data_IF_326530571237
#
_entry.id   IF_326530571237
#
_cell.length_a   1.000
_cell.length_b   1.000
_cell.length_c   1.000
_cell.angle_alpha   90.00
_cell.angle_beta   90.00
_cell.angle_gamma   90.00
#
_symmetry.space_group_name_H-M   'P 1'
#
loop_
_entity.id
_entity.type
_entity.pdbx_description
1 polymer ?
#
# COMPACT_ATOMS: atom_id res chain seq x y z
N UNK A 1 3.41 0.88 -14.65
CA UNK A 1 1.67 0.64 -15.52
C UNK A 1 0.54 1.39 -14.60
N UNK A 2 0.05 2.05 -15.68
CA UNK A 2 -0.83 2.51 -14.91
C UNK A 2 -1.87 1.65 -13.86
N UNK A 3 -2.17 1.87 -12.43
CA UNK A 3 -2.58 0.65 -11.82
C UNK A 3 -4.29 0.54 -12.39
N UNK A 4 -4.97 1.30 -12.54
CA UNK A 4 -6.44 1.32 -13.48
C UNK A 4 -6.67 0.46 -14.22
N UNK A 5 -5.39 0.19 -15.02
CA UNK A 5 -5.44 -1.00 -15.90
C UNK A 5 -5.21 -2.46 -15.72
N UNK A 6 -5.15 -2.85 -14.63
CA UNK A 6 -4.98 -3.69 -13.80
C UNK A 6 -5.98 -4.20 -13.09
N UNK A 7 -6.34 -5.56 -12.96
CA UNK A 7 -7.36 -6.36 -12.05
C UNK A 7 -6.52 -7.39 -11.13
N UNK A 8 -7.19 -7.47 -9.48
CA UNK A 8 -7.93 -6.62 -8.81
C UNK A 8 -7.84 -5.24 -8.79
N UNK A 9 -6.49 -4.65 -8.50
CA UNK A 9 -6.09 -3.33 -8.30
C UNK A 9 -7.33 -1.93 -8.69
N UNK A 10 -7.97 -2.32 -9.65
CA UNK A 10 -8.77 -1.39 -10.14
C UNK A 10 -10.17 -1.93 -9.89
N UNK A 11 -10.28 -2.24 -8.68
CA UNK A 11 -11.86 -2.50 -8.07
C UNK A 11 -11.91 -1.61 -7.09
N UNK A 12 -12.86 -0.77 -7.42
CA UNK A 12 -13.64 0.41 -6.55
C UNK A 12 -13.21 -0.27 -4.85
N UNK A 13 -13.60 -1.53 -4.59
CA UNK A 13 -13.48 -1.55 -3.04
C UNK A 13 -12.67 -1.78 -2.32
N UNK A 14 -11.49 -2.43 -3.11
CA UNK A 14 -9.97 -2.80 -3.00
C UNK A 14 -9.39 -1.54 -2.14
N UNK A 15 -8.37 -1.67 -1.54
CA UNK A 15 -7.32 -0.83 -1.00
C UNK A 15 -6.14 -1.16 -1.46
N UNK A 16 -6.21 -0.44 -2.81
CA UNK A 16 -4.63 -1.12 -3.42
C UNK A 16 -3.67 -0.11 -3.08
N UNK A 17 -2.51 -0.85 -3.18
CA UNK A 17 -1.20 -0.39 -2.62
C UNK A 17 -0.40 -0.64 -3.08
N UNK A 18 0.40 0.69 -3.54
CA UNK A 18 1.55 0.46 -4.37
C UNK A 18 2.86 0.30 -2.93
N UNK A 19 4.18 0.33 -3.48
CA UNK A 19 5.52 -0.03 -3.34
C UNK A 19 5.88 1.09 -3.44
N UNK A 20 7.49 1.49 -2.06
CA UNK A 20 8.17 1.92 -1.95
C UNK A 20 9.61 1.50 -1.65
N UNK A 21 10.50 2.12 -1.91
CA UNK A 21 12.16 1.52 -1.12
C UNK A 21 12.73 2.30 -0.38
N UNK A 22 13.52 2.13 0.28
CA UNK A 22 13.97 2.47 1.51
C UNK A 22 14.42 4.50 1.51
N UNK A 23 14.26 4.94 0.42
CA UNK A 23 14.53 6.35 -0.10
C UNK A 23 13.05 6.86 -0.19
N UNK A 24 12.31 6.69 0.41
CA UNK A 24 10.72 7.04 0.10
C UNK A 24 11.03 7.31 -1.25
N UNK A 25 10.74 6.69 -2.02
CA UNK A 25 10.88 6.75 -3.57
C UNK A 25 9.63 5.82 -3.97
N UNK A 26 8.53 6.07 -4.85
CA UNK A 26 8.17 4.86 -5.11
C UNK A 26 8.95 3.53 -6.36
N UNK A 27 8.90 2.63 -6.20
CA UNK A 27 9.19 1.37 -6.31
C UNK A 27 9.59 1.42 -7.63
N UNK A 28 10.75 1.11 -8.63
CA UNK A 28 10.50 0.93 -10.45
C UNK A 28 9.70 0.25 -10.66
N UNK A 29 9.17 -0.67 -10.15
CA UNK A 29 8.20 -1.84 -10.62
C UNK A 29 7.03 -1.66 -9.98
N UNK A 30 6.81 -0.95 -9.06
CA UNK A 30 5.53 -0.23 -8.72
C UNK A 30 4.91 0.17 -9.55
N UNK A 31 3.09 -0.25 -9.91
CA UNK A 31 2.26 0.58 -10.74
C UNK A 31 1.83 1.85 -9.95
N UNK A 32 1.67 2.76 -10.61
CA UNK A 32 1.14 4.21 -10.05
C UNK A 32 -0.33 4.38 -10.78
N UNK A 33 -0.77 5.93 -10.09
CA UNK A 33 -2.11 6.03 -11.18
C UNK A 33 -3.14 6.73 -9.51
N UNK A 34 -4.20 7.21 -10.07
CA UNK A 34 -5.45 7.79 -9.33
C UNK A 34 -5.73 6.88 -8.46
N UNK A 35 -5.44 5.45 -8.49
CA UNK A 35 -6.29 4.71 -7.79
C UNK A 35 -6.15 4.09 -7.03
N UNK A 36 -3.98 3.86 -6.80
CA UNK A 36 -3.43 3.71 -5.73
C UNK A 36 -3.77 4.41 -4.78
N UNK A 37 -4.19 3.95 -3.25
CA UNK A 37 -4.53 4.34 -2.08
C UNK A 37 -3.26 4.91 -1.16
N UNK A 38 -2.58 4.10 -1.14
CA UNK A 38 -1.25 4.21 -0.29
C UNK A 38 -0.22 3.64 -0.67
N UNK A 39 0.96 3.85 -0.33
CA UNK A 39 2.17 3.34 -0.22
C UNK A 39 2.67 2.50 0.45
N UNK A 40 3.36 1.51 0.45
CA UNK A 40 4.53 0.65 1.53
C UNK A 40 5.23 0.12 1.17
N UNK A 41 6.08 0.26 2.40
CA UNK A 41 8.02 -0.27 1.84
C UNK A 41 7.14 -2.03 1.59
N UNK A 42 7.76 -2.05 0.23
CA UNK A 42 7.66 -3.42 -0.42
C UNK A 42 9.69 -3.88 -1.13
N UNK A 43 10.35 -2.66 -1.31
CA UNK A 43 11.75 -3.29 -1.47
C UNK A 43 12.12 -3.66 -0.41
N UNK A 44 13.10 -4.92 -1.14
CA UNK A 44 13.92 -5.68 0.14
C UNK A 44 13.29 -5.92 1.32
N UNK A 45 12.09 -6.56 1.67
CA UNK A 45 11.49 -6.79 2.87
C UNK A 45 11.70 -8.36 2.85
N UNK A 46 12.31 -8.51 4.38
CA UNK A 46 12.28 -9.52 5.17
C UNK A 46 11.02 -10.19 5.80
N UNK A 47 10.39 -11.37 5.65
CA UNK A 47 9.19 -11.88 6.23
C UNK A 47 9.78 -13.88 6.17
N UNK A 48 8.98 -14.03 6.65
CA UNK A 48 8.91 -15.90 7.07
C UNK A 48 8.59 -16.31 5.70
N UNK A 49 8.68 -17.28 5.14
CA UNK A 49 9.10 -17.59 3.61
C UNK A 49 8.29 -19.36 3.70
N UNK A 50 7.80 -20.02 3.14
CA UNK A 50 7.09 -21.34 3.26
C UNK A 50 7.79 -22.91 3.60
N UNK A 51 9.02 -22.83 3.47
CA UNK A 51 10.30 -23.89 4.14
C UNK A 51 10.66 -23.61 5.48
N UNK A 52 9.83 -22.57 6.21
CA UNK A 52 9.98 -22.03 7.55
C UNK A 52 10.94 -21.38 7.98
N UNK A 53 11.84 -21.00 6.99
CA UNK A 53 13.07 -19.94 7.08
C UNK A 53 12.86 -18.44 6.97
N UNK A 54 13.16 -17.69 6.59
CA UNK A 54 13.29 -16.29 6.08
C UNK A 54 13.74 -15.55 5.18
N UNK A 55 12.96 -15.02 4.20
CA UNK A 55 13.66 -14.34 3.18
C UNK A 55 13.57 -12.96 2.80
N UNK A 56 14.40 -12.46 1.66
CA UNK A 56 13.85 -10.91 1.33
C UNK A 56 14.13 -10.86 0.43
N UNK A 57 12.52 -10.13 -0.25
CA UNK A 57 12.26 -10.06 -1.59
C UNK A 57 11.50 -8.80 -1.68
N UNK A 58 11.61 -8.31 -3.37
CA UNK A 58 10.62 -7.22 -3.34
C UNK A 58 9.49 -7.46 -3.94
N UNK A 59 8.69 -6.87 -3.90
CA UNK A 59 7.51 -6.22 -5.03
C UNK A 59 6.31 -5.72 -3.86
N UNK A 60 5.09 -5.33 -4.73
CA UNK A 60 3.74 -4.79 -4.29
C UNK A 60 3.26 -5.57 -3.47
N UNK A 61 3.74 -7.46 -3.82
CA UNK A 61 3.40 -8.19 -2.71
C UNK A 61 3.58 -8.26 -1.30
N UNK A 62 4.51 -7.82 -0.79
CA UNK A 62 5.40 -6.89 0.18
C UNK A 62 5.36 -6.06 0.97
N UNK A 63 4.58 -5.27 0.34
CA UNK A 63 3.88 -3.85 0.68
C UNK A 63 2.13 -3.85 1.09
N UNK A 64 1.21 -5.09 0.38
CA UNK A 64 0.33 -5.39 0.42
C UNK A 64 0.04 -5.54 1.66
N UNK A 65 0.81 -6.82 2.34
CA UNK A 65 0.62 -7.26 3.99
C UNK A 65 0.68 -6.71 4.71
N UNK A 66 1.57 -5.32 4.95
CA UNK A 66 2.09 -4.52 5.63
C UNK A 66 0.69 -3.66 5.78
N UNK A 67 0.17 -3.16 4.76
CA UNK A 67 -1.15 -2.56 5.21
C UNK A 67 -2.43 -3.23 5.51
N UNK A 68 -2.78 -4.88 4.94
CA UNK A 68 -3.80 -5.54 5.40
C UNK A 68 -3.48 -5.91 6.91
N UNK A 69 -1.63 -6.20 7.60
CA UNK A 69 -1.66 -5.91 9.21
C UNK A 69 -1.95 -4.62 9.52
N UNK A 70 -1.96 -3.73 9.28
CA UNK A 70 -2.34 -2.41 9.64
C UNK A 70 -4.10 -2.31 10.06
N UNK A 71 -4.68 -2.69 8.71
CA UNK A 71 -6.05 -2.94 9.10
C UNK A 71 -6.80 -3.70 10.10
N UNK A 72 -6.07 -4.89 10.09
CA UNK A 72 -6.22 -6.07 11.43
C UNK A 72 -6.29 -5.14 12.38
N UNK A 73 -4.84 -4.32 12.97
CA UNK A 73 -4.86 -4.08 13.61
C UNK A 73 -5.83 -2.80 14.17
N UNK A 74 -6.63 -1.80 13.22
CA UNK A 74 -7.29 -0.77 13.93
C UNK A 74 -9.28 -1.68 14.03
N UNK A 75 -9.06 -2.88 13.14
CA UNK A 75 -10.50 -3.57 13.58
C UNK A 75 -10.36 -3.82 14.86
N UNK A 76 -8.61 -4.10 15.37
CA UNK A 76 -9.75 -4.59 17.18
C UNK A 76 -9.14 -3.60 17.66
N UNK A 77 -9.04 -1.95 17.56
CA UNK A 77 -8.73 -1.89 18.61
C UNK A 77 -9.93 -0.47 18.24
N UNK A 78 -10.19 -0.27 17.15
CA UNK A 78 -11.80 0.78 16.91
C UNK A 78 -12.95 0.28 17.35
N UNK A 79 -13.95 0.73 18.58
CA UNK A 79 -15.67 0.30 18.66
C UNK A 79 -16.52 1.57 18.24
N UNK A 80 -17.40 1.53 17.46
CA UNK A 80 -17.90 0.40 16.34
C UNK A 80 -16.94 0.14 15.24
N UNK A 81 -16.64 -1.10 15.08
CA UNK A 81 -15.69 -1.53 13.87
C UNK A 81 -16.28 -0.35 12.22
N UNK A 82 -15.28 -0.33 12.05
CA UNK A 82 -15.40 0.80 10.94
C UNK A 82 -16.10 -0.05 9.93
N UNK A 83 -17.03 0.25 8.68
CA UNK A 83 -17.03 -0.73 7.42
C UNK A 83 -15.71 -0.63 6.61
N UNK A 84 -15.84 -1.19 5.48
CA UNK A 84 -14.65 -1.36 4.55
C UNK A 84 -14.01 0.22 3.87
N UNK A 85 -15.05 0.34 3.64
CA UNK A 85 -15.20 2.02 2.99
C UNK A 85 -14.50 2.84 3.88
N UNK A 86 -15.24 2.70 5.24
CA UNK A 86 -14.98 3.81 6.12
C UNK A 86 -13.41 3.33 6.37
N UNK A 87 -12.93 2.31 6.63
CA UNK A 87 -11.41 1.39 7.07
C UNK A 87 -10.66 2.03 5.59
N UNK A 88 -11.02 2.24 4.52
CA UNK A 88 -10.31 2.72 3.43
C UNK A 88 -10.10 3.66 3.81
N UNK A 89 -10.89 5.24 3.89
CA UNK A 89 -10.81 6.41 4.03
C UNK A 89 -10.20 6.27 5.50
N UNK A 90 -10.09 6.23 6.41
CA UNK A 90 -9.10 5.71 7.52
C UNK A 90 -7.78 5.74 7.62
N UNK A 91 -7.44 4.34 6.39
CA UNK A 91 -6.05 4.07 6.19
C UNK A 91 -5.41 5.66 5.49
N UNK A 92 -6.31 5.62 4.54
CA UNK A 92 -5.87 7.28 4.06
C UNK A 92 -5.72 8.65 4.23
N UNK A 93 -6.52 8.67 5.62
CA UNK A 93 -6.48 10.14 6.28
C UNK A 93 -4.94 9.87 7.24
N UNK A 94 -4.55 8.52 7.97
CA UNK A 94 -3.84 8.40 8.35
C UNK A 94 -2.08 8.40 7.76
N UNK A 95 -2.25 8.07 6.72
CA UNK A 95 -0.95 7.92 5.59
C UNK A 95 -0.59 9.08 5.72
N UNK A 96 0.92 9.23 5.79
CA UNK A 96 1.89 10.77 5.95
C UNK A 96 1.82 11.33 4.07
N UNK A 97 1.26 12.13 4.43
CA UNK A 97 1.03 12.86 2.86
C UNK A 97 2.37 13.58 2.57
N UNK A 98 2.42 13.57 0.95
CA UNK A 98 3.39 14.61 0.40
C UNK A 98 4.98 13.62 0.91
N UNK A 99 5.03 12.63 1.09
CA UNK A 99 6.28 11.86 1.87
C UNK A 99 7.17 11.40 0.35
N UNK A 100 6.82 11.06 -0.45
CA UNK A 100 7.19 10.31 -1.51
C UNK A 100 7.58 10.90 -2.71
N UNK A 101 8.96 10.50 -3.13
CA UNK A 101 9.36 11.40 -4.59
C UNK A 101 9.14 10.16 -5.58
N UNK A 102 9.37 10.49 -6.85
CA UNK A 102 9.04 9.52 -8.10
C UNK A 102 7.54 9.14 -8.37
N UNK A 103 6.42 9.50 -7.77
CA UNK A 103 5.11 9.70 -7.77
C UNK A 103 4.65 10.54 -9.19
N UNK A 104 4.84 9.69 -10.26
CA UNK A 104 4.17 10.11 -11.73
C UNK A 104 3.23 11.43 -11.64
N UNK A 105 3.12 12.68 -11.83
CA UNK A 105 2.12 13.42 -11.14
C UNK A 105 0.79 13.77 -12.21
N UNK A 106 0.32 12.34 -12.78
CA UNK A 106 -0.89 12.68 -13.51
C UNK A 106 -1.88 11.43 -12.44
N UNK A 107 -1.64 11.76 -11.17
CA UNK A 107 -2.53 11.11 -10.15
C UNK A 107 -2.79 12.38 -8.95
N UNK A 108 -3.87 12.38 -8.72
CA UNK A 108 -4.68 12.82 -6.94
C UNK A 108 -3.96 11.51 -6.47
N UNK A 109 -3.01 10.86 -6.29
CA UNK A 109 -2.67 10.06 -5.65
C UNK A 109 -1.31 11.01 -4.38
N UNK A 110 -2.07 11.19 -3.38
CA UNK A 110 -1.22 12.30 -2.64
C UNK A 110 0.40 11.54 -1.90
N UNK A 111 0.83 10.80 -2.68
CA UNK A 111 2.39 9.80 -2.41
C UNK A 111 2.22 9.70 -0.67
N UNK A 112 1.07 9.26 -0.23
CA UNK A 112 1.05 8.89 1.00
C UNK A 112 1.58 7.45 1.22
N UNK A 113 2.30 7.81 2.86
CA UNK A 113 2.80 6.38 2.93
C UNK A 113 2.79 5.53 4.93
N UNK A 114 2.62 4.80 4.50
CA UNK A 114 2.65 4.14 6.24
C UNK A 114 4.00 3.69 6.22
#
# INVERSE_FOLDING_TARGET
MDAKDTSPANTPEAITVGATDITDSRAFYSNFGPIVDVFAPGSNVTSTWNDGNYKTISGTSMATPAVAGLVAYFLNILDPKPSPAAMSDYIKQLATRDALSDIRKRTFSTGSIF
#
